data_IF_246960798723
#
_entry.id   IF_246960798723
#
_cell.length_a   1.000
_cell.length_b   1.000
_cell.length_c   1.000
_cell.angle_alpha   90.00
_cell.angle_beta   90.00
_cell.angle_gamma   90.00
#
_symmetry.space_group_name_H-M   'P 1'
#
loop_
_entity.id
_entity.type
_entity.pdbx_description
1 polymer ?
#
# COMPACT_ATOMS: atom_id res chain seq x y z
N UNK A 1 2.66 3.34 -1.42
CA UNK A 1 1.76 4.16 -1.33
C UNK A 1 0.72 3.44 -0.66
N UNK A 2 0.11 4.27 0.02
CA UNK A 2 -1.00 3.26 1.43
C UNK A 2 -2.51 4.30 1.61
N UNK A 3 -3.56 4.01 1.48
CA UNK A 3 -5.37 4.43 1.91
C UNK A 3 -5.43 3.71 3.93
N UNK A 4 -5.74 5.57 3.49
CA UNK A 4 -6.80 4.63 5.27
C UNK A 4 -7.77 5.05 4.58
N UNK A 5 -8.64 3.86 4.53
CA UNK A 5 -10.25 3.43 4.69
C UNK A 5 -10.93 3.46 6.26
N UNK A 6 -10.86 4.48 6.17
CA UNK A 6 -12.12 4.84 7.93
C UNK A 6 -12.63 4.78 7.45
N UNK A 7 -13.78 3.23 8.72
CA UNK A 7 -15.24 2.99 8.57
C UNK A 7 -15.58 3.84 9.52
N UNK A 8 -16.71 4.17 9.61
CA UNK A 8 -17.20 5.35 10.40
C UNK A 8 -18.27 3.88 11.25
N UNK A 9 -18.16 4.09 12.67
CA UNK A 9 -19.22 2.93 13.57
C UNK A 9 -20.63 3.58 13.23
N UNK A 10 -21.31 3.36 12.15
CA UNK A 10 -22.26 2.98 11.81
C UNK A 10 -22.68 2.49 10.73
N UNK A 11 -24.02 2.23 10.80
CA UNK A 11 -25.16 1.36 9.79
C UNK A 11 -26.19 1.40 9.83
N UNK A 12 -26.92 1.84 8.92
CA UNK A 12 -28.50 2.18 8.37
C UNK A 12 -29.32 0.57 8.48
N UNK A 13 -30.00 0.68 8.81
CA UNK A 13 -31.07 -0.61 9.06
C UNK A 13 -32.18 -0.01 9.22
N UNK A 14 -33.05 -0.24 8.02
CA UNK A 14 -34.28 0.47 7.93
C UNK A 14 -34.02 2.41 7.94
N UNK A 15 -35.01 2.38 9.24
CA UNK A 15 -34.96 4.08 9.20
C UNK A 15 -34.04 4.07 10.59
N UNK A 16 -33.42 3.45 10.68
CA UNK A 16 -33.14 4.02 12.23
C UNK A 16 -31.21 3.39 11.75
N UNK A 17 -30.22 4.57 12.62
CA UNK A 17 -28.87 4.39 12.40
C UNK A 17 -28.71 4.39 13.68
N UNK A 18 -27.57 2.80 13.40
CA UNK A 18 -26.99 1.77 14.61
C UNK A 18 -25.79 2.18 14.39
N UNK A 19 -24.96 1.59 15.34
CA UNK A 19 -23.34 0.94 15.39
C UNK A 19 -23.10 0.32 14.66
N UNK A 20 -21.77 -0.50 13.99
CA UNK A 20 -21.65 -1.85 13.10
C UNK A 20 -22.09 -3.00 14.28
N UNK A 21 -22.18 -4.20 14.02
CA UNK A 21 -22.59 -5.13 14.84
C UNK A 21 -21.35 -5.74 15.27
N UNK A 22 -20.73 -5.95 16.33
CA UNK A 22 -19.70 -6.64 17.45
C UNK A 22 -20.77 -7.49 18.04
N UNK A 23 -19.66 -8.72 17.63
CA UNK A 23 -20.16 -10.48 18.85
C UNK A 23 -18.63 -10.51 18.94
N UNK A 24 -18.55 -10.63 20.46
CA UNK A 24 -17.57 -10.94 21.11
C UNK A 24 -17.12 -12.68 20.60
N UNK A 25 -18.18 -13.11 21.46
CA UNK A 25 -18.41 -14.79 21.72
C UNK A 25 -18.45 -15.29 20.15
N UNK A 26 -19.28 -15.35 19.22
CA UNK A 26 -19.61 -16.10 18.16
C UNK A 26 -18.33 -15.31 17.27
N UNK A 27 -17.70 -14.27 17.26
CA UNK A 27 -17.21 -13.41 16.05
C UNK A 27 -17.67 -13.74 15.03
N UNK A 28 -18.92 -12.88 14.78
CA UNK A 28 -19.58 -12.73 13.68
C UNK A 28 -20.09 -11.38 13.61
N UNK A 29 -19.34 -10.45 14.07
CA UNK A 29 -19.24 -9.31 14.48
C UNK A 29 -19.00 -8.87 13.38
N UNK A 30 -18.62 -7.33 12.47
CA UNK A 30 -18.42 -6.31 11.38
C UNK A 30 -17.09 -6.73 11.81
N UNK A 31 -16.48 -6.03 12.64
CA UNK A 31 -14.92 -6.10 12.44
C UNK A 31 -14.23 -7.55 13.07
N UNK A 32 -14.57 -8.35 13.40
CA UNK A 32 -14.09 -9.77 13.53
C UNK A 32 -14.49 -10.39 12.08
N UNK A 33 -15.49 -9.84 11.17
CA UNK A 33 -15.56 -10.75 9.97
C UNK A 33 -14.16 -10.17 8.89
N UNK A 34 -14.19 -8.84 9.12
CA UNK A 34 -13.04 -7.69 8.57
C UNK A 34 -11.50 -8.31 8.90
N UNK A 35 -11.42 -8.59 9.92
CA UNK A 35 -10.36 -9.35 10.32
C UNK A 35 -9.82 -10.95 9.91
N UNK A 36 -11.12 -11.70 10.05
CA UNK A 36 -10.76 -13.10 9.39
C UNK A 36 -11.08 -13.30 7.92
N UNK A 37 -11.15 -11.80 7.51
CA UNK A 37 -11.21 -12.20 5.70
C UNK A 37 -9.98 -11.11 5.53
N UNK A 38 -8.80 -10.59 6.22
CA UNK A 38 -8.13 -9.79 6.02
C UNK A 38 -7.02 -10.31 4.60
N UNK A 39 -6.99 -11.72 4.72
CA UNK A 39 -6.07 -12.10 3.83
C UNK A 39 -6.63 -11.98 2.12
N UNK A 40 -7.99 -12.34 2.06
CA UNK A 40 -8.74 -12.32 1.37
C UNK A 40 -9.38 -10.67 0.76
N UNK A 41 -9.69 -10.03 1.68
CA UNK A 41 -9.35 -8.30 1.40
C UNK A 41 -8.03 -7.73 0.50
N UNK A 42 -7.38 -8.17 1.21
CA UNK A 42 -5.99 -8.08 0.82
C UNK A 42 -5.26 -8.14 -0.81
N UNK A 43 -6.04 -9.67 -0.84
CA UNK A 43 -5.87 -9.98 -2.24
C UNK A 43 -6.46 -9.34 -3.25
N UNK A 44 -8.04 -8.95 -3.18
CA UNK A 44 -9.24 -8.74 -4.20
C UNK A 44 -8.52 -7.15 -4.44
N UNK A 45 -7.74 -6.47 -3.14
CA UNK A 45 -7.37 -5.23 -3.62
C UNK A 45 -6.31 -4.68 -4.31
N UNK A 46 -5.24 -6.03 -4.45
CA UNK A 46 -3.66 -6.37 -5.34
C UNK A 46 -4.64 -6.67 -6.52
N UNK A 47 -5.05 -8.04 -6.68
CA UNK A 47 -5.96 -8.08 -7.94
C UNK A 47 -6.49 -7.03 -8.75
N UNK A 48 -6.92 -5.92 -7.86
CA UNK A 48 -7.53 -4.66 -8.65
C UNK A 48 -6.64 -3.67 -9.39
N UNK A 49 -5.50 -3.79 -8.75
CA UNK A 49 -4.39 -3.01 -9.45
C UNK A 49 -3.34 -3.73 -10.25
N UNK A 50 -3.04 -5.06 -10.65
CA UNK A 50 -2.56 -5.97 -11.00
C UNK A 50 -2.31 -5.38 -12.67
N UNK A 51 -4.26 -5.75 -13.36
CA UNK A 51 -4.52 -5.54 -14.44
C UNK A 51 -4.05 -3.99 -14.99
N UNK A 52 -4.28 -2.72 -14.30
CA UNK A 52 -3.89 -2.01 -14.90
C UNK A 52 -2.22 -1.57 -14.91
N UNK A 53 -1.59 -2.27 -13.98
CA UNK A 53 -0.15 -1.91 -14.03
C UNK A 53 0.54 -2.87 -15.15
N UNK A 54 -0.28 -3.56 -14.95
CA UNK A 54 0.20 -4.47 -16.83
C UNK A 54 -0.35 -4.04 -18.02
N UNK A 55 -1.42 -3.54 -17.73
CA UNK A 55 -1.83 -2.51 -19.07
C UNK A 55 -1.41 -1.22 -19.50
N UNK A 56 -0.14 -0.91 -18.43
CA UNK A 56 1.03 0.03 -18.35
C UNK A 56 2.21 -0.50 -19.29
N UNK A 57 2.28 -1.77 -19.17
CA UNK A 57 3.26 -2.48 -19.68
C UNK A 57 4.24 -2.75 -18.73
N UNK A 58 4.59 -2.88 -17.41
CA UNK A 58 4.69 -3.22 -16.92
C UNK A 58 4.72 -5.20 -16.18
N UNK A 59 5.84 -5.97 -16.46
CA UNK A 59 5.37 -7.22 -16.05
C UNK A 59 5.49 -7.33 -13.95
N UNK A 60 4.80 -8.29 -13.85
CA UNK A 60 4.64 -8.41 -12.61
C UNK A 60 4.94 -10.01 -12.25
N UNK A 61 5.54 -10.00 -10.51
CA UNK A 61 5.82 -11.10 -10.75
C UNK A 61 5.55 -11.62 -9.07
N UNK A 62 5.05 -13.07 -8.76
CA UNK A 62 4.80 -13.45 -7.26
C UNK A 62 6.12 -13.51 -6.37
N UNK A 63 6.31 -12.47 -5.60
CA UNK A 63 7.31 -12.80 -4.50
C UNK A 63 7.28 -12.97 -3.09
N UNK A 64 5.63 -13.40 -2.88
CA UNK A 64 5.19 -13.96 -1.33
C UNK A 64 3.88 -14.63 -1.24
N UNK A 65 3.77 -14.44 -0.22
CA UNK A 65 2.70 -15.34 0.47
C UNK A 65 1.45 -14.53 -0.08
N UNK A 66 0.12 -15.52 -0.32
CA UNK A 66 -1.37 -14.66 -0.69
C UNK A 66 -1.18 -14.06 -1.94
N UNK A 67 -0.10 -14.41 -2.81
CA UNK A 67 -0.40 -13.34 -4.07
C UNK A 67 0.34 -12.10 -3.89
N UNK A 68 0.91 -11.84 -3.06
CA UNK A 68 2.00 -10.55 -2.84
C UNK A 68 2.57 -10.65 -4.01
N UNK A 69 2.79 -9.45 -4.87
CA UNK A 69 3.84 -9.72 -6.08
C UNK A 69 4.47 -7.95 -6.35
N UNK A 70 5.65 -7.66 -6.76
CA UNK A 70 5.85 -7.13 -7.14
C UNK A 70 6.45 -7.00 -8.88
N UNK A 71 6.55 -5.33 -9.45
CA UNK A 71 6.94 -4.99 -10.53
C UNK A 71 8.10 -5.71 -10.58
N UNK A 72 8.48 -6.39 -12.16
CA UNK A 72 9.58 -7.03 -11.92
C UNK A 72 10.93 -6.01 -12.31
N UNK A 73 12.27 -6.28 -12.01
CA UNK A 73 13.07 -5.29 -12.20
C UNK A 73 13.17 -3.53 -11.58
N UNK A 74 12.39 -3.55 -10.81
CA UNK A 74 12.19 -2.29 -9.97
C UNK A 74 12.32 -2.60 -8.78
N UNK A 75 13.67 -1.52 -8.35
CA UNK A 75 14.24 -1.91 -7.31
C UNK A 75 13.44 -1.74 -5.89
N UNK A 76 12.90 -2.92 -5.14
CA UNK A 76 12.15 -2.89 -3.89
C UNK A 76 12.98 -2.32 -2.99
N UNK A 77 13.84 -3.38 -2.72
CA UNK A 77 14.79 -3.17 -1.60
C UNK A 77 14.95 -2.06 -0.70
N UNK A 78 15.86 -1.08 -1.65
CA UNK A 78 16.56 0.08 -0.98
C UNK A 78 15.22 1.39 -0.57
N UNK A 79 13.86 1.14 -0.87
CA UNK A 79 12.84 1.80 -0.42
C UNK A 79 11.85 1.14 0.43
N UNK A 80 12.68 -0.09 1.30
CA UNK A 80 12.14 -0.69 2.00
C UNK A 80 12.51 -0.73 3.37
N UNK A 81 13.37 0.16 4.07
CA UNK A 81 14.10 0.47 5.05
C UNK A 81 12.69 0.07 6.46
N UNK A 82 11.53 0.73 6.40
CA UNK A 82 11.17 0.26 7.43
C UNK A 82 10.48 -1.46 7.74
N UNK A 83 10.76 -1.78 6.90
CA UNK A 83 10.67 -3.50 6.56
C UNK A 83 11.79 -4.10 7.03
N UNK A 84 13.31 -3.21 6.50
CA UNK A 84 14.05 -3.75 7.03
C UNK A 84 14.58 -3.72 8.56
N UNK A 85 14.26 -2.48 8.82
CA UNK A 85 14.46 -2.10 10.40
C UNK A 85 13.85 -3.20 11.48
N UNK A 86 12.52 -3.33 11.17
CA UNK A 86 11.33 -4.58 11.40
C UNK A 86 11.94 -6.17 11.68
N UNK A 87 12.20 -6.09 10.59
CA UNK A 87 12.80 -7.80 10.53
C UNK A 87 13.96 -7.93 11.35
N UNK A 88 14.96 -7.30 11.82
CA UNK A 88 16.19 -7.02 12.21
C UNK A 88 16.18 -6.74 13.75
N UNK A 89 14.89 -5.97 13.71
CA UNK A 89 14.63 -5.69 15.74
C UNK A 89 13.63 -7.17 16.10
N UNK A 90 12.85 -7.83 15.15
CA UNK A 90 12.08 -8.94 15.74
C UNK A 90 13.04 -10.08 15.60
N UNK A 91 13.67 -10.22 14.28
CA UNK A 91 14.91 -11.32 14.29
C UNK A 91 13.88 -12.34 13.06
N UNK A 92 14.22 -13.17 12.25
CA UNK A 92 14.08 -13.76 11.25
C UNK A 92 12.84 -14.79 11.14
N UNK A 93 12.74 -15.28 12.33
CA UNK A 93 11.55 -16.32 12.88
C UNK A 93 10.51 -15.30 13.91
N UNK A 94 10.27 -14.37 13.83
CA UNK A 94 9.76 -13.66 14.74
C UNK A 94 7.88 -14.06 14.20
N UNK A 95 7.64 -14.22 15.30
CA UNK A 95 5.75 -14.08 15.20
C UNK A 95 4.86 -12.86 14.94
N UNK A 96 4.21 -13.11 14.16
CA UNK A 96 3.44 -11.73 13.60
C UNK A 96 2.79 -10.70 14.97
N UNK A 97 2.96 -11.24 16.34
CA UNK A 97 2.73 -10.23 17.57
C UNK A 97 3.96 -9.64 17.54
N UNK A 98 5.07 -10.74 17.80
CA UNK A 98 6.94 -10.22 18.06
C UNK A 98 6.91 -9.14 16.84
N UNK A 99 6.44 -9.12 15.75
CA UNK A 99 6.73 -8.26 14.70
C UNK A 99 5.52 -7.44 14.56
N UNK A 100 4.93 -7.20 15.57
CA UNK A 100 3.70 -6.27 15.61
C UNK A 100 4.51 -5.26 16.79
N UNK A 101 4.82 -5.41 17.90
CA UNK A 101 5.82 -5.02 19.05
C UNK A 101 6.72 -3.94 18.23
N UNK A 102 7.70 -5.08 17.57
CA UNK A 102 8.75 -4.29 17.30
C UNK A 102 8.81 -3.07 15.49
N UNK A 103 7.39 -3.40 15.33
CA UNK A 103 7.10 -2.20 14.53
C UNK A 103 6.84 -1.25 15.14
N UNK A 104 6.08 -0.82 16.50
CA UNK A 104 5.41 -0.03 17.20
C UNK A 104 7.08 0.38 17.39
N UNK A 105 7.63 -0.43 18.70
CA UNK A 105 9.24 0.08 19.31
C UNK A 105 10.24 1.15 18.32
N UNK A 106 10.62 0.56 17.49
CA UNK A 106 11.49 0.88 16.16
C UNK A 106 11.03 1.52 15.53
N UNK A 107 9.48 2.85 15.73
CA UNK A 107 8.75 3.43 15.04
C UNK A 107 9.09 4.90 15.34
N UNK A 108 9.93 5.84 14.06
CA UNK A 108 10.50 6.85 14.65
C UNK A 108 9.26 7.95 14.51
N UNK A 109 9.29 8.88 15.74
CA UNK A 109 8.26 10.45 15.70
C UNK A 109 7.88 10.75 13.92
N UNK A 110 6.94 11.23 13.42
CA UNK A 110 6.44 12.18 12.64
C UNK A 110 7.67 13.45 12.67
N UNK A 111 8.00 13.06 11.50
CA UNK A 111 9.13 14.71 10.90
C UNK A 111 8.62 15.28 10.13
N UNK A 112 8.61 16.98 10.50
CA UNK A 112 7.63 17.85 9.06
C UNK A 112 9.26 17.45 8.04
N UNK A 113 9.31 16.78 7.13
CA UNK A 113 9.99 16.81 5.52
C UNK A 113 9.52 17.88 4.47
N UNK A 114 10.93 18.50 4.17
CA UNK A 114 10.59 19.09 2.97
C UNK A 114 10.61 18.24 1.80
N UNK A 115 9.38 18.37 0.80
CA UNK A 115 8.42 17.44 0.17
C UNK A 115 9.86 17.34 -0.90
N UNK A 116 10.43 18.41 -1.78
CA UNK A 116 11.78 18.75 -2.54
C UNK A 116 13.00 18.14 -2.35
N UNK A 117 13.28 18.06 -1.04
CA UNK A 117 15.12 17.35 -0.59
C UNK A 117 14.16 15.93 -0.32
N UNK A 118 13.28 15.64 0.12
CA UNK A 118 13.17 13.57 -0.23
C UNK A 118 12.96 13.36 -1.26
N UNK A 119 12.25 14.42 -2.27
CA UNK A 119 12.54 13.98 -3.84
C UNK A 119 13.90 13.48 -3.84
N UNK A 120 14.45 14.32 -3.82
CA UNK A 120 15.95 14.37 -4.22
C UNK A 120 16.97 13.46 -3.54
N UNK A 121 16.93 13.01 -2.16
CA UNK A 121 17.05 11.90 -1.41
C UNK A 121 16.72 10.42 -2.23
N UNK A 122 15.41 10.10 -2.63
CA UNK A 122 14.54 8.93 -3.38
C UNK A 122 15.37 8.83 -4.79
N UNK A 123 15.42 9.92 -5.46
CA UNK A 123 16.38 10.63 -7.07
C UNK A 123 17.78 9.61 -6.57
N UNK A 124 18.76 9.87 -5.70
CA UNK A 124 19.48 9.48 -5.57
C UNK A 124 19.94 7.79 -5.25
N UNK A 125 19.05 7.88 -4.15
CA UNK A 125 18.99 6.34 -3.94
C UNK A 125 18.67 5.51 -5.24
N UNK A 126 17.79 5.65 -6.28
CA UNK A 126 17.32 4.86 -6.99
C UNK A 126 18.01 5.31 -8.06
N UNK A 127 19.30 6.31 -8.46
CA UNK A 127 20.80 6.21 -9.23
C UNK A 127 21.59 4.80 -8.83
N UNK A 128 21.73 4.82 -7.25
CA UNK A 128 22.69 4.00 -6.74
C UNK A 128 22.43 2.53 -6.97
N UNK A 129 20.89 2.19 -7.35
CA UNK A 129 20.61 1.20 -7.76
C UNK A 129 20.81 0.87 -9.29
N UNK A 130 21.41 1.37 -10.27
CA UNK A 130 21.83 1.47 -11.72
C UNK A 130 20.37 1.41 -12.44
N UNK A 131 18.82 1.64 -11.57
CA UNK A 131 17.60 1.42 -12.74
C UNK A 131 17.38 2.36 -13.57
N UNK A 132 16.84 2.01 -14.68
CA UNK A 132 16.65 3.04 -15.40
C UNK A 132 15.04 3.47 -15.66
N UNK A 133 14.77 4.37 -14.64
CA UNK A 133 12.81 4.99 -14.58
C UNK A 133 12.53 5.17 -15.98
N UNK A 134 13.40 5.93 -17.03
CA UNK A 134 13.38 6.42 -18.24
C UNK A 134 12.99 5.09 -19.43
N UNK A 135 13.83 4.17 -19.25
CA UNK A 135 13.93 2.56 -20.11
C UNK A 135 12.38 1.65 -19.47
N UNK A 136 12.05 1.66 -18.51
CA UNK A 136 11.68 0.73 -17.78
C UNK A 136 10.01 1.18 -18.02
N UNK A 137 9.57 2.38 -18.48
CA UNK A 137 8.51 2.99 -18.72
C UNK A 137 8.09 3.33 -20.18
N UNK A 138 7.63 1.62 -20.99
CA UNK A 138 7.42 1.81 -22.22
C UNK A 138 5.91 3.10 -22.56
N UNK A 139 6.04 4.15 -22.86
CA UNK A 139 5.38 5.46 -23.31
C UNK A 139 3.89 4.42 -23.70
N UNK A 140 2.82 4.97 -22.69
CA UNK A 140 1.61 4.37 -23.11
C UNK A 140 1.47 5.17 -24.52
N UNK A 141 0.82 4.38 -25.77
CA UNK A 141 0.10 4.78 -26.44
C UNK A 141 -0.54 5.45 -26.17
N UNK A 142 -0.30 6.94 -26.64
CA UNK A 142 -0.74 8.51 -26.25
C UNK A 142 -1.92 8.42 -27.30
N UNK A 143 -2.98 8.01 -26.56
CA UNK A 143 -4.08 8.75 -27.69
C UNK A 143 -4.60 9.88 -26.48
N UNK A 144 -4.43 11.44 -27.69
CA UNK A 144 -4.44 12.74 -26.66
C UNK A 144 -6.13 12.70 -25.70
N UNK A 145 -6.10 12.57 -24.66
CA UNK A 145 -7.08 12.89 -24.11
C UNK A 145 -6.72 14.47 -23.62
N UNK A 146 -7.48 15.41 -23.92
CA UNK A 146 -7.73 16.54 -23.80
C UNK A 146 -8.77 16.38 -22.23
N UNK A 147 -7.76 17.12 -21.42
CA UNK A 147 -8.79 17.82 -20.10
C UNK A 147 -9.24 19.03 -20.45
N UNK A 148 -10.63 19.23 -20.37
CA UNK A 148 -11.12 20.65 -20.36
C UNK A 148 -10.36 21.47 -18.96
N UNK A 149 -9.60 22.27 -19.24
CA UNK A 149 -9.35 23.19 -18.15
C UNK A 149 -10.35 24.23 -18.38
N UNK A 150 -11.26 23.90 -17.67
CA UNK A 150 -11.90 25.48 -17.13
C UNK A 150 -11.35 25.94 -16.03
N UNK A 151 -10.60 26.98 -16.14
CA UNK A 151 -10.32 27.90 -15.00
C UNK A 151 -11.51 29.49 -15.59
N UNK A 152 -11.98 29.66 -14.07
CA UNK A 152 -13.11 30.55 -13.96
C UNK A 152 -12.20 31.89 -14.14
N UNK A 153 -12.34 32.59 -14.98
CA UNK A 153 -12.20 33.67 -14.96
C UNK A 153 -12.51 34.74 -14.15
N UNK A 154 -11.73 35.80 -13.29
CA UNK A 154 -12.37 36.82 -12.58
C UNK A 154 -13.63 36.76 -11.74
#
# INVERSE_FOLDING_TARGET
MHTHAVVINATQNGDKWQSLGTDKIGKTGFIENVYANQIAFGKLYREAFKPPVEKLGYETEVVGKHGMWEMKGVPVEPFSTRSQEVREAAGPDASLKSRDVAALDTRKSKEAIDPAEKMVEWMNTLKETGFDIRGTVRPPMREPQSWPVHLPRR
#
